data_IF_514465910950
#
_entry.id   IF_514465910950
#
_cell.length_a   1.000
_cell.length_b   1.000
_cell.length_c   1.000
_cell.angle_alpha   90.00
_cell.angle_beta   90.00
_cell.angle_gamma   90.00
#
_symmetry.space_group_name_H-M   'P 1'
#
loop_
_entity.id
_entity.type
_entity.pdbx_description
1 polymer ?
#
# COMPACT_ATOMS: atom_id res chain seq x y z
N UNK A 1 -21.40 -0.52 -30.63
CA UNK A 1 -21.72 -0.27 -29.50
C UNK A 1 -20.47 -0.31 -28.27
N UNK A 2 -20.28 0.40 -27.44
CA UNK A 2 -19.39 0.51 -26.88
C UNK A 2 -18.89 -0.65 -25.48
N UNK A 3 -17.95 -1.45 -25.64
CA UNK A 3 -17.94 -1.80 -24.75
C UNK A 3 -17.24 -1.62 -23.02
N UNK A 4 -18.59 -0.84 -22.13
CA UNK A 4 -17.75 -0.34 -20.74
C UNK A 4 -16.99 -1.28 -20.74
N UNK A 5 -15.58 -1.30 -19.81
CA UNK A 5 -15.00 -1.84 -18.58
C UNK A 5 -15.74 -2.40 -17.92
N UNK A 6 -15.38 -3.61 -17.21
CA UNK A 6 -16.19 -3.80 -15.34
C UNK A 6 -15.72 -2.30 -14.66
N UNK A 7 -14.72 -1.80 -14.53
CA UNK A 7 -14.93 -0.83 -13.89
C UNK A 7 -16.15 0.16 -13.70
N UNK A 8 -16.68 0.67 -14.93
CA UNK A 8 -17.69 1.42 -14.82
C UNK A 8 -18.88 1.36 -14.25
N UNK A 9 -18.76 -0.27 -14.09
CA UNK A 9 -20.34 -0.72 -13.26
C UNK A 9 -19.88 -0.85 -11.90
N UNK A 10 -18.88 -0.42 -11.47
CA UNK A 10 -18.35 -0.61 -9.57
C UNK A 10 -18.83 1.08 -9.43
N UNK A 11 -18.35 1.80 -10.33
CA UNK A 11 -18.28 3.33 -9.72
C UNK A 11 -19.62 3.88 -9.86
N UNK A 12 -20.59 3.26 -9.96
CA UNK A 12 -22.03 4.33 -9.83
C UNK A 12 -22.28 4.36 -8.29
N UNK A 13 -22.15 5.93 -8.39
CA UNK A 13 -22.46 6.98 -7.86
C UNK A 13 -22.88 7.08 -6.54
N UNK A 14 -21.55 7.44 -5.55
CA UNK A 14 -21.66 8.10 -4.29
C UNK A 14 -20.58 9.18 -3.83
N UNK A 15 -20.32 10.64 -4.42
CA UNK A 15 -19.15 11.09 -3.67
C UNK A 15 -18.62 10.45 -2.41
N UNK A 16 -18.88 10.12 -2.21
CA UNK A 16 -18.79 9.47 -0.69
C UNK A 16 -17.75 8.49 -1.02
N UNK A 17 -17.87 7.71 -2.28
CA UNK A 17 -16.95 6.82 -2.59
C UNK A 17 -15.24 7.52 -2.69
N UNK A 18 -15.88 8.28 -3.73
CA UNK A 18 -14.70 9.43 -4.38
C UNK A 18 -13.70 10.16 -3.44
N UNK A 19 -14.46 10.26 -2.04
CA UNK A 19 -14.25 10.87 -1.03
C UNK A 19 -13.47 9.51 -0.29
N UNK A 20 -13.89 8.64 -0.25
CA UNK A 20 -12.71 7.38 0.69
C UNK A 20 -12.12 6.77 -0.28
N UNK A 21 -11.55 7.63 -1.39
CA UNK A 21 -10.17 6.94 -2.30
C UNK A 21 -10.74 5.86 -3.14
N UNK A 22 -11.95 5.21 -3.25
CA UNK A 22 -12.53 3.82 -3.79
C UNK A 22 -11.83 3.90 -5.37
N UNK A 23 -11.52 4.72 -6.39
CA UNK A 23 -11.49 4.38 -7.31
C UNK A 23 -9.78 4.03 -7.34
N UNK A 24 -8.84 4.54 -6.71
CA UNK A 24 -7.49 4.09 -6.55
C UNK A 24 -7.14 2.82 -5.52
N UNK A 25 -7.85 2.57 -5.13
CA UNK A 25 -8.48 1.08 -4.08
C UNK A 25 -8.67 0.05 -5.42
N UNK A 26 -9.77 0.48 -5.82
CA UNK A 26 -9.96 -0.80 -6.87
C UNK A 26 -9.08 -0.49 -7.90
N UNK A 27 -8.43 0.21 -8.62
CA UNK A 27 -7.33 0.10 -9.45
C UNK A 27 -6.15 -0.95 -8.82
N UNK A 28 -5.70 -0.34 -7.47
CA UNK A 28 -4.73 -1.19 -7.01
C UNK A 28 -4.88 -2.51 -6.93
N UNK A 29 -5.91 -2.78 -6.12
CA UNK A 29 -6.65 -4.01 -5.90
C UNK A 29 -6.82 -5.05 -7.27
N UNK A 30 -7.08 -4.62 -8.52
CA UNK A 30 -7.47 -5.02 -9.86
C UNK A 30 -5.70 -5.84 -10.31
N UNK A 31 -5.10 -4.26 -10.26
CA UNK A 31 -3.30 -4.46 -10.58
C UNK A 31 -2.62 -5.70 -9.88
N UNK A 32 -3.26 -5.84 -8.56
CA UNK A 32 -2.41 -7.09 -7.77
C UNK A 32 -2.74 -8.43 -7.89
N UNK A 33 -4.44 -8.42 -8.12
CA UNK A 33 -5.02 -9.16 -8.62
C UNK A 33 -4.55 -9.96 -9.61
N UNK A 34 -4.54 -8.94 -10.91
CA UNK A 34 -3.86 -9.98 -11.87
C UNK A 34 -2.84 -10.30 -12.10
N UNK A 35 -1.47 -9.68 -11.28
CA UNK A 35 -0.69 -9.90 -11.38
C UNK A 35 -0.27 -11.26 -10.49
N UNK A 36 -0.83 -10.86 -9.11
CA UNK A 36 -0.81 -12.44 -8.50
C UNK A 36 -1.33 -14.04 -9.25
N UNK A 37 -2.69 -13.94 -9.70
CA UNK A 37 -3.43 -14.72 -10.41
C UNK A 37 -2.39 -14.92 -11.68
N UNK A 38 -1.43 -14.37 -12.55
CA UNK A 38 -1.06 -14.49 -13.45
C UNK A 38 0.72 -15.74 -13.03
N UNK A 39 0.94 -15.41 -11.51
CA UNK A 39 2.14 -16.08 -10.91
C UNK A 39 3.08 -15.07 -11.30
N UNK A 40 2.91 -13.76 -11.59
CA UNK A 40 3.93 -13.03 -11.47
C UNK A 40 5.33 -12.77 -10.27
N UNK A 41 6.46 -12.82 -11.00
CA UNK A 41 7.56 -12.70 -9.65
C UNK A 41 8.47 -11.57 -10.13
N UNK A 42 8.31 -10.57 -9.85
CA UNK A 42 9.40 -9.21 -9.99
C UNK A 42 10.55 -9.26 -9.41
N UNK A 43 11.67 -8.75 -9.62
CA UNK A 43 12.78 -8.49 -8.99
C UNK A 43 12.65 -7.55 -8.04
N UNK A 44 13.54 -7.85 -7.01
CA UNK A 44 13.33 -6.57 -5.52
C UNK A 44 13.84 -5.52 -5.73
N UNK A 45 15.28 -6.05 -6.89
CA UNK A 45 16.43 -4.80 -7.53
C UNK A 45 15.98 -3.93 -8.33
N UNK A 46 14.43 -4.07 -8.95
CA UNK A 46 13.25 -3.59 -10.12
C UNK A 46 12.42 -2.22 -8.54
N UNK A 47 12.46 -2.59 -7.22
CA UNK A 47 11.93 -1.84 -6.08
C UNK A 47 12.64 -0.86 -5.76
N UNK A 48 11.75 0.56 -5.95
CA UNK A 48 12.26 1.66 -5.67
C UNK A 48 12.20 1.26 -3.72
N UNK A 49 13.24 2.47 -3.31
CA UNK A 49 13.59 1.88 -1.81
C UNK A 49 12.35 2.10 -0.68
N UNK A 50 11.08 2.60 -1.06
CA UNK A 50 10.42 3.04 -0.55
C UNK A 50 9.53 1.57 -0.68
N UNK A 51 9.20 0.91 -1.95
CA UNK A 51 8.58 -0.33 -2.02
C UNK A 51 9.32 -1.50 -1.07
N UNK A 52 10.82 -1.49 -1.16
CA UNK A 52 11.19 -2.18 -0.51
C UNK A 52 11.33 -1.79 1.00
N UNK A 53 11.38 -0.85 1.66
CA UNK A 53 10.84 -0.34 3.23
C UNK A 53 9.40 -1.40 3.31
N UNK A 54 8.38 -0.84 2.69
CA UNK A 54 7.12 -1.84 2.88
C UNK A 54 7.37 -3.24 3.17
N UNK A 55 7.82 -3.84 1.97
CA UNK A 55 8.05 -4.97 2.47
C UNK A 55 8.94 -5.52 3.60
N UNK A 56 9.68 -4.64 3.83
CA UNK A 56 10.61 -5.52 4.98
C UNK A 56 9.84 -4.80 6.01
N UNK A 57 9.19 -3.74 6.40
CA UNK A 57 8.03 -3.85 7.33
C UNK A 57 7.00 -4.80 8.16
N UNK A 58 6.57 -5.23 6.47
CA UNK A 58 5.78 -6.07 6.66
C UNK A 58 6.08 -7.89 6.50
N UNK A 59 7.39 -8.18 7.02
CA UNK A 59 8.11 -9.19 6.66
C UNK A 59 7.17 -10.16 7.53
N UNK A 60 7.51 -9.85 9.14
CA UNK A 60 6.64 -10.99 9.86
C UNK A 60 5.39 -10.93 9.63
N UNK A 61 4.29 -10.04 9.70
CA UNK A 61 2.76 -10.37 9.97
C UNK A 61 2.39 -10.75 8.14
N UNK A 62 2.78 -9.88 7.50
CA UNK A 62 2.16 -9.69 6.26
C UNK A 62 1.38 -8.55 6.02
N UNK A 63 0.45 -7.91 7.10
CA UNK A 63 -0.40 -7.42 6.42
C UNK A 63 0.01 -5.68 6.16
N UNK A 64 -0.96 -5.30 4.93
CA UNK A 64 -0.66 -4.13 4.68
C UNK A 64 -2.31 -3.38 4.53
N UNK A 65 -2.70 -1.42 4.83
CA UNK A 65 -4.04 -1.54 4.59
C UNK A 65 -3.04 -0.16 4.07
N UNK A 66 -4.69 0.44 3.31
CA UNK A 66 -4.47 1.94 2.46
C UNK A 66 -5.61 2.82 3.20
N UNK A 67 -5.01 3.76 3.89
CA UNK A 67 -5.93 4.75 4.39
C UNK A 67 -5.72 6.15 4.33
N UNK A 68 -6.60 6.58 4.19
CA UNK A 68 -6.70 8.21 4.28
C UNK A 68 -7.36 8.47 5.10
N UNK A 69 -6.86 9.85 6.32
CA UNK A 69 -7.44 9.92 7.22
C UNK A 69 -8.58 11.58 6.92
N UNK A 70 -9.24 11.07 6.95
CA UNK A 70 -10.11 12.13 6.71
C UNK A 70 -10.42 13.67 8.22
N UNK A 71 -9.33 14.24 8.10
CA UNK A 71 -9.00 15.14 9.16
C UNK A 71 -9.38 16.46 8.01
N UNK A 72 -10.47 17.24 9.04
CA UNK A 72 -10.61 18.89 8.58
C UNK A 72 -9.80 19.51 8.34
N UNK A 73 -8.87 19.55 9.40
CA UNK A 73 -7.51 20.52 9.73
C UNK A 73 -6.06 20.24 8.90
N UNK A 74 -5.95 19.12 8.18
CA UNK A 74 -4.81 18.58 7.60
C UNK A 74 -4.72 18.27 6.36
N UNK A 75 -4.45 19.15 5.17
CA UNK A 75 -4.57 18.78 3.69
C UNK A 75 -3.82 17.50 3.75
N UNK A 76 -2.29 17.23 4.10
CA UNK A 76 -1.42 16.00 4.06
C UNK A 76 -1.92 14.78 4.63
N UNK A 77 -3.13 14.83 5.81
CA UNK A 77 -3.04 13.65 6.42
C UNK A 77 -4.51 13.12 5.29
N UNK A 78 -4.88 13.62 4.66
CA UNK A 78 -5.90 13.39 3.66
C UNK A 78 -5.80 12.43 2.43
N UNK A 79 -3.94 12.67 2.73
CA UNK A 79 -3.59 11.70 1.35
C UNK A 79 -3.75 10.36 1.42
N UNK A 80 -3.98 9.47 0.71
CA UNK A 80 -4.13 7.70 0.91
C UNK A 80 -2.44 7.66 1.29
N UNK A 81 -2.47 6.36 2.56
CA UNK A 81 -1.17 6.18 2.89
C UNK A 81 -1.02 4.73 3.11
N UNK A 82 -0.12 3.94 3.07
CA UNK A 82 0.41 2.70 3.19
C UNK A 82 0.58 2.51 4.78
N UNK A 83 -0.75 1.14 5.59
CA UNK A 83 -0.23 1.21 6.74
C UNK A 83 0.68 -0.07 6.75
N UNK A 84 1.44 -0.52 7.58
CA UNK A 84 1.78 -1.96 7.69
C UNK A 84 1.65 -2.22 9.07
N UNK A 85 1.38 -3.49 9.38
CA UNK A 85 1.81 -4.25 10.43
C UNK A 85 2.81 -5.06 10.95
N UNK A 86 3.74 -4.40 11.46
CA UNK A 86 5.26 -5.04 11.65
C UNK A 86 5.17 -5.99 13.09
N UNK A 87 4.12 -6.08 14.42
CA UNK A 87 4.04 -6.93 14.72
C UNK A 87 2.29 -7.15 15.21
N UNK A 88 2.10 -7.94 16.72
CA UNK A 88 0.95 -7.74 17.03
C UNK A 88 0.09 -6.53 17.63
N UNK A 89 1.57 -6.05 17.86
CA UNK A 89 1.14 -4.44 18.41
C UNK A 89 1.41 -3.48 17.94
N UNK A 90 1.91 -3.51 17.05
CA UNK A 90 2.70 -2.32 16.40
C UNK A 90 2.39 -2.41 14.87
N UNK A 91 2.08 -1.11 14.40
CA UNK A 91 1.29 -0.71 13.53
C UNK A 91 1.95 1.13 13.01
N UNK A 92 2.67 0.71 11.76
CA UNK A 92 3.03 2.07 11.40
C UNK A 92 2.74 2.41 10.08
N UNK A 93 2.18 3.84 10.04
CA UNK A 93 1.70 4.43 8.57
C UNK A 93 3.23 5.15 8.25
N UNK A 94 3.50 4.96 6.79
CA UNK A 94 4.20 5.85 5.79
C UNK A 94 3.55 7.24 5.37
N UNK A 95 3.58 8.28 6.42
CA UNK A 95 3.16 9.23 5.73
C UNK A 95 4.18 10.53 6.56
N UNK A 96 3.70 11.50 5.47
CA UNK A 96 4.17 12.86 6.35
C UNK A 96 3.56 13.94 6.21
N UNK A 97 3.26 14.29 6.83
CA UNK A 97 2.50 15.88 7.30
C UNK A 97 2.83 17.51 6.28
N UNK A 98 4.31 17.24 6.50
CA UNK A 98 4.66 18.52 6.35
C UNK A 98 5.42 18.32 4.91
N UNK A 99 5.89 17.02 4.31
CA UNK A 99 6.00 16.81 2.90
C UNK A 99 5.55 15.61 2.31
N UNK A 100 4.17 16.17 1.55
CA UNK A 100 3.00 15.13 0.82
C UNK A 100 3.77 14.07 -0.09
N UNK A 101 5.11 14.51 -0.38
CA UNK A 101 5.56 13.95 -1.06
C UNK A 101 6.31 12.58 -1.09
N UNK A 102 6.35 12.46 -0.03
CA UNK A 102 7.22 10.97 1.24
C UNK A 102 6.05 9.96 1.15
N UNK A 103 4.55 10.79 1.05
CA UNK A 103 3.30 10.19 1.24
C UNK A 103 2.80 9.48 0.12
N UNK A 104 3.20 10.16 -1.19
CA UNK A 104 3.07 9.45 -2.64
C UNK A 104 3.86 8.92 -2.74
N UNK A 105 5.30 8.96 -2.96
CA UNK A 105 6.30 7.83 -2.72
C UNK A 105 6.43 6.19 -2.33
N UNK A 106 5.69 6.68 -0.97
CA UNK A 106 5.25 5.08 -0.53
C UNK A 106 3.74 4.49 -1.05
N UNK A 107 3.01 5.19 -1.89
CA UNK A 107 1.93 4.98 -2.64
C UNK A 107 2.56 4.16 -3.83
N UNK A 108 3.11 5.29 -4.46
CA UNK A 108 3.56 4.48 -5.74
C UNK A 108 4.70 2.94 -5.42
N UNK A 109 5.48 3.19 -4.44
CA UNK A 109 6.35 2.18 -3.83
C UNK A 109 5.14 1.14 -3.70
N UNK A 110 4.02 1.22 -3.09
CA UNK A 110 3.34 0.07 -2.87
C UNK A 110 2.22 0.00 -4.51
N UNK A 111 2.33 0.49 -5.69
CA UNK A 111 1.59 0.36 -7.00
C UNK A 111 2.70 -0.56 -7.25
N UNK A 112 4.12 -0.50 -7.09
CA UNK A 112 4.74 -1.25 -7.84
C UNK A 112 5.03 -2.87 -7.07
N UNK A 113 4.73 -2.97 -5.91
CA UNK A 113 4.69 -4.21 -4.88
C UNK A 113 3.29 -4.93 -5.88
N UNK A 114 2.19 -3.91 -5.73
CA UNK A 114 1.11 -5.28 -7.08
C UNK A 114 1.85 -5.09 -8.09
N UNK A 115 2.28 -4.14 -8.97
CA UNK A 115 2.71 -4.61 -10.16
C UNK A 115 3.77 -5.59 -10.38
N UNK A 116 3.95 -5.84 -9.27
CA UNK A 116 5.16 -7.16 -9.42
C UNK A 116 5.15 -8.80 -8.54
N UNK A 117 3.91 -8.70 -8.28
CA UNK A 117 3.23 -9.74 -7.64
C UNK A 117 3.50 -10.13 -6.19
N UNK A 118 4.06 -9.02 -5.72
CA UNK A 118 4.53 -9.07 -4.27
C UNK A 118 3.39 -8.88 -3.29
N UNK A 119 1.71 -8.37 -3.66
CA UNK A 119 0.88 -8.47 -2.96
C UNK A 119 -0.40 -8.48 -3.38
N UNK A 120 -1.32 -9.67 -2.37
CA UNK A 120 -2.24 -10.13 -2.84
C UNK A 120 -3.41 -9.03 -2.06
N UNK A 121 -4.83 -8.21 -2.88
CA UNK A 121 -5.55 -8.05 -2.57
C UNK A 121 -6.71 -9.12 -1.85
N UNK A 122 -7.33 -8.68 -0.80
CA UNK A 122 -8.37 -9.34 -0.17
C UNK A 122 -10.00 -9.12 -0.11
N UNK A 123 -9.89 -7.84 0.46
CA UNK A 123 -11.24 -7.02 0.75
C UNK A 123 -11.06 -5.72 1.08
N UNK A 124 -11.94 -5.03 0.50
CA UNK A 124 -11.84 -3.53 1.12
C UNK A 124 -10.26 -2.77 0.89
N UNK A 125 -9.66 -2.47 1.59
CA UNK A 125 -8.35 -1.59 2.17
C UNK A 125 -7.54 -2.44 2.28
N UNK A 126 -7.77 -4.02 2.56
CA UNK A 126 -6.64 -4.74 3.14
C UNK A 126 -6.26 -5.76 2.12
N UNK A 127 -4.95 -5.59 2.24
CA UNK A 127 -3.46 -6.29 1.15
C UNK A 127 -2.85 -7.28 2.04
N UNK A 128 -2.44 -8.07 1.55
CA UNK A 128 -1.07 -9.06 2.20
C UNK A 128 0.03 -9.09 1.31
N UNK A 129 1.35 -9.56 1.43
CA UNK A 129 2.65 -9.72 1.09
C UNK A 129 1.33 -11.14 0.58
N UNK A 130 2.21 -11.48 -0.93
CA UNK A 130 2.20 -12.74 -1.63
C UNK A 130 2.58 -13.88 -0.55
N UNK A 131 3.08 -15.12 -1.25
CA UNK A 131 4.08 -16.29 -0.70
C UNK A 131 5.04 -15.68 -0.83
N UNK A 132 5.26 -15.19 -2.04
CA UNK A 132 7.06 -14.65 -2.94
C UNK A 132 7.37 -13.25 -2.20
N UNK A 133 6.29 -12.56 -2.13
CA UNK A 133 6.61 -11.45 -1.45
C UNK A 133 6.74 -11.64 0.18
N UNK A 134 6.70 -12.69 1.01
CA UNK A 134 7.27 -12.99 2.37
C UNK A 134 8.77 -13.64 2.12
N UNK A 135 9.12 -14.34 1.26
CA UNK A 135 10.29 -14.84 0.95
C UNK A 135 11.29 -13.45 0.93
N UNK A 136 10.67 -12.81 -0.45
CA UNK A 136 11.59 -11.83 -0.82
C UNK A 136 12.07 -10.52 0.33
N UNK A 137 10.74 -10.68 1.27
CA UNK A 137 10.97 -9.06 2.34
C UNK A 137 12.06 -10.12 3.78
N UNK A 138 11.86 -11.18 3.73
CA UNK A 138 13.45 -11.80 5.00
C UNK A 138 14.64 -11.47 4.09
N UNK A 139 14.67 -11.29 2.67
CA UNK A 139 16.09 -11.16 2.36
C UNK A 139 16.51 -10.02 2.30
N UNK A 140 15.55 -9.04 2.65
CA UNK A 140 15.87 -7.39 2.52
C UNK A 140 16.22 -6.89 4.22
N UNK A 141 17.89 -6.62 4.24
CA UNK A 141 18.66 -5.95 5.21
C UNK A 141 18.13 -4.71 5.59
N UNK A 142 18.31 -4.28 6.92
CA UNK A 142 17.53 -3.31 7.48
C UNK A 142 18.45 -1.59 7.09
N UNK A 143 19.32 -2.31 7.09
CA UNK A 143 20.57 -1.12 6.76
C UNK A 143 20.14 -0.45 5.21
N UNK A 144 19.60 -1.20 4.30
CA UNK A 144 19.71 -0.71 2.82
C UNK A 144 18.03 0.28 2.98
N UNK A 145 17.01 -0.26 3.59
CA UNK A 145 16.05 0.83 3.80
C UNK A 145 15.93 2.00 5.14
N UNK A 146 16.84 2.16 6.10
CA UNK A 146 16.52 2.71 6.73
C UNK A 146 16.27 3.78 6.96
N UNK A 147 16.42 4.85 6.34
CA UNK A 147 16.03 5.84 6.41
C UNK A 147 14.75 5.96 5.63
N UNK A 148 14.07 5.25 4.37
CA UNK A 148 12.67 5.07 4.48
C UNK A 148 12.14 4.03 5.56
N UNK A 149 12.42 3.33 6.32
CA UNK A 149 11.57 3.54 7.51
C UNK A 149 11.64 4.09 8.52
N UNK A 150 12.22 5.16 8.63
CA UNK A 150 12.30 6.32 9.26
C UNK A 150 11.13 7.60 9.20
N UNK A 151 10.78 7.07 7.92
CA UNK A 151 9.88 7.98 7.40
C UNK A 151 8.31 7.24 8.44
N UNK A 152 8.50 5.89 8.93
CA UNK A 152 7.27 5.12 9.34
C UNK A 152 6.88 5.66 10.78
N UNK A 153 5.70 6.20 11.01
CA UNK A 153 5.22 7.14 12.35
C UNK A 153 4.31 5.96 13.01
N UNK A 154 4.32 5.83 14.39
CA UNK A 154 3.90 4.56 14.97
C UNK A 154 2.27 5.14 14.60
N UNK A 155 1.26 4.20 14.54
CA UNK A 155 0.20 4.32 15.06
C UNK A 155 -0.75 3.91 15.94
N UNK A 156 -1.13 4.49 17.24
CA UNK A 156 -1.85 4.20 18.60
C UNK A 156 -1.10 4.24 19.71
N UNK A 157 -1.11 5.28 20.43
CA UNK A 157 -1.96 5.14 21.31
C UNK A 157 -3.00 6.29 21.78
N UNK A 158 -3.15 7.19 20.95
CA UNK A 158 -4.07 8.49 21.54
C UNK A 158 -5.08 7.91 20.38
N UNK A 159 -6.25 7.74 20.71
CA UNK A 159 -7.66 8.07 20.28
C UNK A 159 -8.30 7.13 21.35
#
# INVERSE_FOLDING_TARGET
MNDLTPIDNYLHGSWEALGNAAPSLVALAQLSSENWMRGLRGNVDELSLEAQAILFAARERGTIELRAVNSAFDAASRLLAVYVEMSDEHIVAFRDAHRPEVTIRFLDGFRQLCALGFIVHHIFRDFSLSTYGFEVARTIEKASVAEQLAHATEFGLHD
#
